data_IF_482790597180
#
_entry.id   IF_482790597180
#
_cell.length_a   1.000
_cell.length_b   1.000
_cell.length_c   1.000
_cell.angle_alpha   90.00
_cell.angle_beta   90.00
_cell.angle_gamma   90.00
#
_symmetry.space_group_name_H-M   'P 1'
#
loop_
_entity.id
_entity.type
_entity.pdbx_description
1 polymer ?
#
# COMPACT_ATOMS: atom_id res chain seq x y z
N UNK A 1 -12.09 -34.25 -7.93
CA UNK A 1 -11.35 -33.52 -8.90
C UNK A 1 -11.88 -32.31 -7.62
N UNK A 2 -10.83 -32.26 -6.51
CA UNK A 2 -11.36 -31.08 -5.21
C UNK A 2 -10.15 -30.51 -4.42
N UNK A 3 -9.25 -31.19 -5.65
CA UNK A 3 -7.27 -30.58 -4.88
C UNK A 3 -6.78 -29.47 -6.00
N UNK A 4 -7.36 -28.98 -6.94
CA UNK A 4 -6.45 -28.23 -8.03
C UNK A 4 -6.54 -26.62 -7.94
N UNK A 5 -6.67 -26.37 -6.44
CA UNK A 5 -7.00 -24.58 -6.41
C UNK A 5 -7.20 -24.10 -5.42
N UNK A 6 -5.96 -25.18 -4.19
CA UNK A 6 -5.27 -25.12 -3.48
C UNK A 6 -3.57 -24.63 -3.34
N UNK A 7 -3.34 -25.23 -4.68
CA UNK A 7 -2.02 -24.49 -4.84
C UNK A 7 -1.12 -23.52 -5.60
N UNK A 8 -2.21 -22.47 -5.28
CA UNK A 8 -1.81 -21.18 -5.86
C UNK A 8 -2.18 -20.11 -4.97
N UNK A 9 -2.65 -20.54 -3.68
CA UNK A 9 -2.88 -19.69 -2.18
C UNK A 9 -1.74 -20.18 -1.45
N UNK A 10 -0.85 -21.02 -1.29
CA UNK A 10 0.54 -20.90 -0.66
C UNK A 10 1.52 -20.11 -0.51
N UNK A 11 1.33 -19.29 0.81
CA UNK A 11 2.03 -18.47 1.33
C UNK A 11 3.14 -19.38 1.59
N UNK A 12 4.36 -18.81 0.57
CA UNK A 12 5.58 -18.62 1.05
C UNK A 12 6.21 -17.03 0.90
N UNK A 13 5.83 -16.38 1.97
CA UNK A 13 6.67 -15.40 1.81
C UNK A 13 7.85 -15.61 1.58
N UNK A 14 8.51 -15.10 0.17
CA UNK A 14 9.93 -15.10 -0.08
C UNK A 14 10.60 -14.11 1.32
N UNK A 15 11.64 -15.00 1.54
CA UNK A 15 12.12 -14.10 2.73
C UNK A 15 13.18 -13.09 2.03
N UNK A 16 12.47 -12.02 2.07
CA UNK A 16 12.87 -10.68 1.71
C UNK A 16 13.76 -10.65 2.88
N UNK A 17 14.97 -10.40 2.58
CA UNK A 17 16.23 -9.80 3.28
C UNK A 17 15.26 -8.71 3.85
N UNK A 18 14.72 -8.24 4.81
CA UNK A 18 14.83 -7.04 5.70
C UNK A 18 14.80 -6.22 5.21
N UNK A 19 14.46 -5.40 4.59
CA UNK A 19 14.36 -3.95 3.84
C UNK A 19 14.83 -3.23 5.35
N UNK A 20 16.09 -3.27 6.56
CA UNK A 20 16.54 -2.03 6.91
C UNK A 20 15.53 -0.82 6.80
N UNK A 21 14.52 -0.43 7.73
CA UNK A 21 14.09 0.54 7.61
C UNK A 21 12.47 0.71 7.52
N UNK A 22 11.86 -0.69 7.76
CA UNK A 22 10.68 -1.15 7.58
C UNK A 22 9.53 0.16 8.84
N UNK A 23 9.30 1.21 8.32
CA UNK A 23 8.80 2.31 9.21
C UNK A 23 7.23 1.82 10.60
N UNK A 24 7.71 1.55 11.61
CA UNK A 24 6.72 1.04 12.44
C UNK A 24 5.54 1.48 12.45
N UNK A 25 4.94 0.09 11.77
CA UNK A 25 3.80 -0.14 11.50
C UNK A 25 2.53 -0.55 12.38
N UNK A 26 2.09 0.58 13.77
CA UNK A 26 1.28 0.02 14.65
C UNK A 26 0.02 0.68 13.96
N UNK A 27 -1.26 -0.11 14.25
CA UNK A 27 -2.27 0.13 13.45
C UNK A 27 -2.81 1.65 13.72
N UNK A 28 -2.07 2.30 14.55
CA UNK A 28 -2.52 3.67 15.18
C UNK A 28 -1.92 4.52 14.27
N UNK A 29 -0.44 3.74 13.61
CA UNK A 29 0.25 4.98 12.56
C UNK A 29 -0.18 5.70 11.35
N UNK A 30 -0.84 6.24 11.31
CA UNK A 30 -2.24 6.99 10.35
C UNK A 30 -0.62 7.17 9.39
N UNK A 31 -1.32 6.52 8.23
CA UNK A 31 0.15 7.29 7.00
C UNK A 31 0.01 9.01 7.11
N UNK A 32 1.21 9.44 7.07
CA UNK A 32 1.76 10.54 6.85
C UNK A 32 0.73 11.33 5.51
N UNK A 33 0.25 12.30 5.73
CA UNK A 33 -0.72 12.93 4.50
C UNK A 33 0.40 14.23 4.15
N UNK A 34 0.95 14.08 2.86
CA UNK A 34 1.61 15.12 1.98
C UNK A 34 1.06 16.57 2.39
N UNK A 35 0.37 17.11 2.73
CA UNK A 35 -0.40 18.41 3.33
C UNK A 35 0.61 18.38 4.83
N UNK A 36 -0.03 17.70 5.70
CA UNK A 36 1.02 17.65 6.77
C UNK A 36 2.27 17.55 6.97
N UNK A 37 2.90 17.44 5.92
CA UNK A 37 4.73 17.61 5.60
C UNK A 37 4.76 18.78 5.22
N UNK A 38 4.01 19.77 4.53
CA UNK A 38 3.92 20.98 4.09
C UNK A 38 3.71 21.95 5.08
N UNK A 39 3.31 21.33 6.09
CA UNK A 39 2.63 22.47 7.47
C UNK A 39 3.51 22.15 8.44
N UNK A 40 4.55 21.47 8.20
CA UNK A 40 5.57 21.06 9.24
C UNK A 40 6.66 22.14 9.94
N UNK A 41 6.10 22.78 11.13
CA UNK A 41 6.80 23.72 11.93
C UNK A 41 7.65 23.17 12.23
N UNK A 42 8.85 22.93 12.43
CA UNK A 42 10.18 23.03 13.39
C UNK A 42 10.40 23.87 14.45
N UNK A 43 10.69 23.74 15.58
CA UNK A 43 11.14 24.40 16.37
C UNK A 43 12.27 25.30 16.12
N UNK A 44 12.75 26.28 16.16
CA UNK A 44 14.11 27.18 16.08
C UNK A 44 15.18 26.97 16.67
N UNK A 45 16.22 26.69 16.59
CA UNK A 45 17.35 26.13 16.87
C UNK A 45 17.86 27.26 18.63
N UNK A 46 18.00 26.54 19.46
CA UNK A 46 18.56 27.50 20.76
C UNK A 46 19.07 28.49 20.65
N UNK A 47 19.51 29.49 20.83
CA UNK A 47 20.37 30.52 21.21
C UNK A 47 21.77 30.10 21.01
N UNK A 48 22.78 30.26 20.79
CA UNK A 48 24.28 29.85 20.57
C UNK A 48 24.25 28.26 19.62
N UNK A 49 23.31 28.60 19.14
CA UNK A 49 23.72 26.58 18.01
C UNK A 49 23.01 27.58 16.83
N UNK A 50 23.95 27.35 15.68
CA UNK A 50 23.25 27.37 13.87
C UNK A 50 22.55 26.12 13.74
N UNK A 51 20.77 26.55 13.64
CA UNK A 51 20.06 25.82 12.81
C UNK A 51 20.23 25.86 11.49
N UNK A 52 19.67 24.75 10.45
CA UNK A 52 19.25 24.97 9.61
C UNK A 52 18.62 26.40 9.20
N UNK A 53 18.49 26.41 7.68
CA UNK A 53 17.64 27.50 7.27
C UNK A 53 16.07 27.15 7.15
N UNK A 54 15.34 28.46 7.34
CA UNK A 54 14.23 27.88 7.13
C UNK A 54 13.65 28.04 5.79
N UNK A 55 13.83 28.48 4.90
CA UNK A 55 13.39 28.40 3.78
C UNK A 55 13.84 27.07 2.64
N UNK A 56 15.33 26.60 3.05
CA UNK A 56 15.62 25.40 2.41
C UNK A 56 14.92 24.18 3.12
N UNK A 57 14.70 24.72 4.10
CA UNK A 57 13.95 23.10 4.92
C UNK A 57 12.37 23.03 4.51
N UNK A 58 11.79 24.23 4.49
CA UNK A 58 10.31 24.31 3.31
C UNK A 58 10.47 24.19 2.07
N UNK A 59 11.50 24.18 1.31
CA UNK A 59 11.91 23.51 -0.14
C UNK A 59 11.68 22.14 -0.04
N UNK A 60 12.99 21.82 0.79
CA UNK A 60 12.82 20.46 0.99
C UNK A 60 11.84 19.51 1.26
N UNK A 61 10.94 20.51 2.42
CA UNK A 61 9.68 19.47 3.06
C UNK A 61 8.55 19.66 1.40
N UNK A 62 8.79 20.17 0.98
CA UNK A 62 7.70 20.66 -0.27
C UNK A 62 7.79 19.53 -1.56
N UNK A 63 8.93 19.40 -1.86
CA UNK A 63 9.59 18.28 -2.36
C UNK A 63 9.26 16.87 -2.18
N UNK A 64 9.31 16.75 -0.99
CA UNK A 64 9.18 15.41 -0.09
C UNK A 64 7.36 15.23 -0.43
N UNK A 65 6.88 16.16 0.03
CA UNK A 65 5.49 16.22 0.13
C UNK A 65 4.82 15.71 -1.14
N UNK A 66 5.21 16.35 -2.75
CA UNK A 66 5.16 15.98 -3.60
C UNK A 66 5.58 14.41 -3.98
N UNK A 67 6.71 14.08 -3.65
CA UNK A 67 7.63 12.49 -3.94
C UNK A 67 6.16 11.26 -3.32
N UNK A 68 6.08 11.93 -1.92
CA UNK A 68 5.00 11.57 -0.98
C UNK A 68 3.66 11.18 -1.77
N UNK A 69 3.32 12.41 -2.26
CA UNK A 69 1.86 11.90 -3.01
C UNK A 69 2.30 10.99 -4.14
N UNK A 70 3.03 11.09 -5.21
CA UNK A 70 2.91 10.51 -6.33
C UNK A 70 3.06 9.10 -5.99
N UNK A 71 3.98 8.31 -4.91
CA UNK A 71 4.22 7.53 -4.32
C UNK A 71 3.18 6.90 -3.62
N UNK A 72 2.20 7.65 -3.16
CA UNK A 72 0.72 7.20 -2.61
C UNK A 72 -0.50 6.94 -3.79
N UNK A 73 -0.24 7.68 -4.71
CA UNK A 73 -1.19 7.07 -5.63
C UNK A 73 -0.70 6.24 -6.22
N UNK A 74 0.46 5.81 -6.62
CA UNK A 74 0.92 4.81 -7.49
C UNK A 74 0.85 3.57 -6.59
N UNK A 75 0.51 3.84 -4.89
CA UNK A 75 0.40 2.71 -4.38
C UNK A 75 -1.62 2.56 -4.34
N UNK A 76 -2.66 3.12 -4.07
CA UNK A 76 -3.69 3.50 -4.69
C UNK A 76 -3.86 2.54 -5.98
N UNK A 77 -3.57 3.08 -7.30
CA UNK A 77 -3.37 2.27 -8.90
C UNK A 77 -3.53 0.82 -8.25
N UNK A 78 -2.33 0.59 -8.17
CA UNK A 78 -1.69 -1.18 -7.36
C UNK A 78 -2.92 -1.84 -6.19
N UNK A 79 -3.58 -0.92 -6.04
CA UNK A 79 -4.58 -1.75 -5.11
C UNK A 79 -5.89 -1.66 -6.20
N UNK A 80 -6.27 -0.68 -6.52
CA UNK A 80 -7.21 -0.92 -7.19
C UNK A 80 -7.52 -1.82 -7.96
N UNK A 81 -5.73 -2.05 -9.00
CA UNK A 81 -5.97 -3.00 -10.05
C UNK A 81 -5.89 -4.73 -9.11
N UNK A 82 -5.61 -4.88 -8.19
CA UNK A 82 -5.29 -6.06 -7.76
C UNK A 82 -6.98 -6.33 -7.21
N UNK A 83 -7.98 -5.23 -6.60
CA UNK A 83 -9.39 -5.12 -6.11
C UNK A 83 -9.94 -5.85 -7.38
N UNK A 84 -10.19 -5.12 -8.27
CA UNK A 84 -10.24 -5.70 -10.14
C UNK A 84 -10.42 -7.29 -10.16
N UNK A 85 -8.93 -7.24 -10.18
CA UNK A 85 -8.47 -9.11 -10.71
C UNK A 85 -9.17 -10.00 -9.41
N UNK A 86 -9.46 -9.64 -8.41
CA UNK A 86 -10.10 -10.31 -7.48
C UNK A 86 -11.61 -10.06 -7.45
N UNK A 87 -11.81 -9.02 -7.97
CA UNK A 87 -13.57 -9.20 -7.95
C UNK A 87 -13.59 -10.15 -9.99
N UNK A 88 -12.73 -10.04 -11.06
CA UNK A 88 -13.48 -10.66 -11.96
C UNK A 88 -13.30 -12.14 -11.69
N UNK A 89 -11.92 -12.39 -10.85
CA UNK A 89 -11.72 -14.38 -10.46
C UNK A 89 -12.94 -14.69 -9.62
N UNK A 90 -13.54 -13.77 -8.66
CA UNK A 90 -14.49 -14.10 -8.12
C UNK A 90 -16.00 -14.27 -8.27
N UNK A 91 -16.17 -13.42 -9.79
CA UNK A 91 -17.36 -13.71 -10.61
C UNK A 91 -17.19 -14.90 -11.90
N UNK A 92 -16.35 -14.54 -12.12
CA UNK A 92 -15.76 -16.26 -12.86
C UNK A 92 -15.86 -17.21 -12.16
N UNK A 93 -15.29 -17.69 -11.12
CA UNK A 93 -15.40 -18.73 -10.05
C UNK A 93 -16.96 -18.91 -9.49
N UNK A 94 -17.43 -17.68 -9.25
CA UNK A 94 -19.12 -18.11 -9.34
C UNK A 94 -19.98 -18.82 -10.67
N UNK A 95 -19.62 -18.15 -11.49
CA UNK A 95 -20.46 -18.65 -12.89
C UNK A 95 -19.74 -19.95 -12.90
N UNK A 96 -18.44 -20.71 -12.58
CA UNK A 96 -18.25 -22.06 -12.79
C UNK A 96 -19.15 -22.83 -11.83
N UNK A 97 -18.95 -22.33 -10.98
CA UNK A 97 -19.61 -23.20 -9.94
C UNK A 97 -21.49 -23.02 -10.02
N UNK A 98 -21.95 -22.11 -10.60
CA UNK A 98 -23.18 -22.43 -10.77
C UNK A 98 -23.20 -23.39 -12.44
N UNK A 99 -22.82 -23.11 -13.13
CA UNK A 99 -22.21 -24.12 -14.05
C UNK A 99 -22.28 -25.86 -14.00
N UNK A 100 -21.01 -25.90 -12.48
CA UNK A 100 -21.26 -27.64 -12.24
C UNK A 100 -22.62 -27.91 -11.57
N UNK A 101 -22.68 -26.99 -10.89
CA UNK A 101 -24.27 -27.45 -10.13
C UNK A 101 -25.25 -27.82 -11.23
N UNK A 102 -25.61 -26.98 -12.24
CA UNK A 102 -26.45 -27.28 -13.38
C UNK A 102 -26.13 -28.35 -14.04
N UNK A 103 -24.86 -28.91 -13.95
CA UNK A 103 -24.82 -30.13 -14.58
C UNK A 103 -24.90 -31.75 -13.36
N UNK A 104 -25.24 -31.01 -12.73
CA UNK A 104 -24.68 -31.96 -11.52
C UNK A 104 -26.79 -32.26 -11.33
N UNK A 105 -27.47 -31.87 -11.68
CA UNK A 105 -28.51 -31.65 -11.50
C UNK A 105 -29.49 -32.86 -12.58
N UNK A 106 -28.34 -32.63 -13.62
CA UNK A 106 -29.23 -33.82 -15.03
C UNK A 106 -28.29 -34.93 -14.68
N UNK A 107 -27.69 -35.20 -13.82
CA UNK A 107 -27.42 -37.12 -13.71
C UNK A 107 -28.39 -37.36 -12.47
#
# INVERSE_FOLDING_TARGET
>A
MRHLVERLFGRRPARHRRADGAPYRSRFCVPLLPAQIRDRRFRRARLGRRGLDPDDVQRFLDRVALELADAQQAAERARQETTRIKDALRRWQSEQARTRDRYALYR
#
